data_IF_720218480234
#
_entry.id   IF_720218480234
#
_cell.length_a   1.000
_cell.length_b   1.000
_cell.length_c   1.000
_cell.angle_alpha   90.00
_cell.angle_beta   90.00
_cell.angle_gamma   90.00
#
_symmetry.space_group_name_H-M   'P 1'
#
loop_
_entity.id
_entity.type
_entity.pdbx_description
1 polymer ?
#
# COMPACT_ATOMS: atom_id res chain seq x y z
N UNK A 1 -12.79 8.99 8.88
CA UNK A 1 -13.06 7.90 10.20
C UNK A 1 -12.42 6.92 10.10
N UNK A 2 -11.26 6.49 10.50
CA UNK A 2 -10.47 5.38 10.83
C UNK A 2 -10.39 4.93 12.44
N UNK A 3 -11.46 4.21 12.81
CA UNK A 3 -11.84 4.03 14.02
C UNK A 3 -13.07 2.45 13.77
N UNK A 4 -12.81 1.91 15.21
CA UNK A 4 -13.64 0.99 15.70
C UNK A 4 -13.75 -0.39 15.27
N UNK A 5 -13.40 -0.75 13.58
CA UNK A 5 -13.28 -2.54 13.36
C UNK A 5 -12.10 -3.05 13.71
N UNK A 6 -10.98 -2.37 13.14
CA UNK A 6 -9.79 -2.96 13.59
C UNK A 6 -9.53 -3.66 14.96
N UNK A 7 -9.92 -3.25 15.85
CA UNK A 7 -9.76 -3.02 17.31
C UNK A 7 -10.80 -4.70 17.47
N UNK A 8 -12.35 -4.48 16.94
CA UNK A 8 -12.97 -6.23 16.71
C UNK A 8 -12.58 -7.34 16.47
N UNK A 9 -11.50 -6.89 15.16
CA UNK A 9 -11.16 -8.16 13.87
C UNK A 9 -9.92 -8.42 14.93
N UNK A 10 -9.43 -8.21 15.41
CA UNK A 10 -8.43 -8.21 16.48
C UNK A 10 -8.71 -9.06 17.78
N UNK A 11 -9.83 -9.34 18.27
CA UNK A 11 -10.65 -9.52 19.30
C UNK A 11 -11.35 -11.12 18.64
N UNK A 12 -11.21 -12.08 17.89
CA UNK A 12 -11.56 -13.46 17.54
C UNK A 12 -11.05 -14.63 17.49
N UNK A 13 -10.91 -15.26 18.33
CA UNK A 13 -9.92 -16.50 19.02
C UNK A 13 -10.28 -17.07 19.85
N UNK A 14 -11.55 -17.89 21.02
CA UNK A 14 -11.41 -18.37 22.23
C UNK A 14 -10.95 -19.70 21.87
N UNK A 15 -9.63 -19.47 22.73
CA UNK A 15 -8.82 -20.47 23.11
C UNK A 15 -7.75 -20.03 24.52
N UNK A 16 -8.20 -20.43 25.38
CA UNK A 16 -7.52 -20.86 26.84
C UNK A 16 -6.39 -19.72 27.13
N UNK A 17 -7.05 -19.00 28.33
CA UNK A 17 -6.02 -18.05 28.91
C UNK A 17 -5.02 -19.20 29.70
N UNK A 18 -3.84 -19.46 29.40
CA UNK A 18 -2.95 -19.24 30.05
C UNK A 18 -2.20 -18.41 30.51
N UNK A 19 -1.83 -17.65 31.45
CA UNK A 19 -1.44 -16.53 31.67
C UNK A 19 -0.04 -16.91 32.54
N UNK A 20 0.67 -17.22 31.27
CA UNK A 20 2.48 -17.13 31.65
C UNK A 20 2.54 -15.46 31.10
N UNK A 21 2.70 -14.83 32.02
CA UNK A 21 3.36 -13.69 31.70
C UNK A 21 5.23 -13.76 31.65
N UNK A 22 5.22 -14.23 30.37
CA UNK A 22 6.84 -14.42 29.91
C UNK A 22 7.72 -13.49 29.92
N UNK A 23 8.63 -13.19 31.58
CA UNK A 23 9.19 -12.56 31.65
C UNK A 23 10.27 -12.42 30.56
N UNK A 24 10.80 -10.97 29.97
CA UNK A 24 11.55 -10.70 28.63
C UNK A 24 12.62 -10.80 29.18
N UNK A 25 13.31 -11.58 28.22
CA UNK A 25 14.77 -11.82 28.84
C UNK A 25 15.71 -10.82 28.50
N UNK A 26 16.87 -10.81 29.01
CA UNK A 26 18.15 -9.97 28.44
C UNK A 26 18.47 -10.23 26.86
N UNK A 27 17.77 -11.04 26.60
CA UNK A 27 18.18 -11.61 24.73
C UNK A 27 17.62 -10.84 23.63
N UNK A 28 16.17 -10.69 24.57
CA UNK A 28 15.53 -9.77 23.73
C UNK A 28 15.36 -8.62 23.83
N UNK A 29 15.52 -8.31 24.84
CA UNK A 29 15.78 -6.09 24.97
C UNK A 29 17.24 -5.90 23.72
N UNK A 30 18.36 -7.03 24.13
CA UNK A 30 19.35 -6.66 22.81
C UNK A 30 18.87 -7.00 21.40
N UNK A 31 17.54 -7.21 21.41
CA UNK A 31 17.80 -7.78 20.20
C UNK A 31 17.27 -5.75 19.87
N UNK A 32 15.70 -5.79 20.31
CA UNK A 32 15.18 -4.70 19.87
C UNK A 32 15.84 -3.73 20.04
N UNK A 33 17.01 -3.71 21.02
CA UNK A 33 17.65 -2.06 20.56
C UNK A 33 18.59 -2.43 19.93
N UNK A 34 19.53 -3.48 19.40
CA UNK A 34 20.32 -3.28 18.06
C UNK A 34 19.31 -3.43 16.98
N UNK A 35 17.65 -3.67 16.64
CA UNK A 35 17.03 -2.78 15.71
C UNK A 35 16.46 -1.37 15.69
N UNK A 36 16.57 -1.07 17.00
CA UNK A 36 16.22 0.72 16.95
C UNK A 36 17.18 1.34 16.89
N UNK A 37 18.35 1.02 17.19
CA UNK A 37 19.95 1.90 17.16
C UNK A 37 20.46 1.45 16.06
N UNK A 38 20.02 0.86 14.91
CA UNK A 38 20.51 0.18 13.54
C UNK A 38 21.40 -1.35 13.89
N UNK A 39 22.02 -0.97 14.86
CA UNK A 39 22.86 -2.86 15.28
C UNK A 39 22.83 -3.35 14.34
N UNK A 40 22.19 -4.14 14.70
CA UNK A 40 21.02 -5.66 13.82
C UNK A 40 20.35 -4.86 12.68
N UNK A 41 20.12 -5.87 11.63
CA UNK A 41 19.87 -5.30 10.41
C UNK A 41 18.10 -5.06 10.53
N UNK A 42 18.23 -6.52 10.62
CA UNK A 42 16.55 -7.74 10.71
C UNK A 42 16.45 -8.30 11.84
N UNK A 43 14.62 -8.60 12.00
CA UNK A 43 14.53 -9.56 12.92
C UNK A 43 14.11 -10.90 11.50
N UNK A 44 14.54 -11.96 11.59
CA UNK A 44 14.55 -13.41 10.76
C UNK A 44 13.40 -13.58 10.51
N UNK A 45 12.59 -13.74 11.67
CA UNK A 45 11.28 -14.48 11.48
C UNK A 45 10.80 -14.61 12.56
N UNK A 46 9.72 -15.72 12.35
CA UNK A 46 8.67 -15.54 13.12
C UNK A 46 9.36 -15.70 14.76
N UNK A 47 9.74 -16.69 14.95
CA UNK A 47 11.04 -17.15 16.39
C UNK A 47 10.98 -15.37 16.92
N UNK A 48 12.16 -15.04 16.29
CA UNK A 48 12.68 -13.67 16.43
C UNK A 48 11.70 -12.28 17.38
N UNK A 49 10.77 -12.46 15.91
CA UNK A 49 9.41 -11.82 15.94
C UNK A 49 8.58 -11.79 17.34
N UNK A 50 7.96 -12.59 18.17
CA UNK A 50 7.62 -13.21 18.93
C UNK A 50 8.40 -12.48 20.07
N UNK A 51 9.74 -12.44 20.32
CA UNK A 51 10.35 -11.60 21.52
C UNK A 51 10.59 -10.00 20.58
N UNK A 52 10.14 -9.53 20.21
CA UNK A 52 10.12 -8.40 19.59
C UNK A 52 8.89 -8.05 20.92
N UNK A 53 9.27 -6.20 21.48
CA UNK A 53 8.36 -5.64 22.14
C UNK A 53 6.87 -5.42 21.33
N UNK A 54 5.73 -5.09 21.96
CA UNK A 54 4.42 -5.33 21.27
C UNK A 54 4.10 -3.98 20.44
N UNK A 55 4.66 -2.99 20.67
CA UNK A 55 4.60 -1.83 19.71
C UNK A 55 5.35 -2.47 18.73
N UNK A 56 6.46 -2.80 18.39
CA UNK A 56 7.00 -3.60 16.68
C UNK A 56 5.87 -4.30 16.12
N UNK A 57 5.57 -5.44 17.24
CA UNK A 57 4.27 -6.74 16.36
C UNK A 57 3.20 -5.77 16.06
N UNK A 58 2.63 -5.02 16.67
CA UNK A 58 1.65 -4.19 16.16
C UNK A 58 1.83 -3.35 15.23
N UNK A 59 2.78 -2.99 15.11
CA UNK A 59 3.06 -2.16 13.60
C UNK A 59 3.57 -3.14 12.25
N UNK A 60 3.59 -4.22 12.64
CA UNK A 60 4.10 -5.19 11.17
C UNK A 60 2.93 -5.93 11.31
N UNK A 61 1.94 -6.33 11.68
CA UNK A 61 0.64 -6.60 12.08
C UNK A 61 -0.35 -5.61 11.55
N UNK A 62 -0.34 -4.58 11.84
CA UNK A 62 -1.03 -3.38 11.15
C UNK A 62 -0.72 -3.19 9.82
N UNK A 63 0.69 -3.30 9.13
CA UNK A 63 1.33 -2.52 8.14
C UNK A 63 0.94 -4.36 6.98
N UNK A 64 0.95 -5.09 7.40
CA UNK A 64 0.70 -6.56 6.69
C UNK A 64 -0.50 -6.58 6.66
N UNK A 65 -1.50 -6.36 7.53
CA UNK A 65 -2.92 -6.41 7.23
C UNK A 65 -3.34 -5.21 6.52
N UNK A 66 -3.14 -4.44 5.91
CA UNK A 66 -3.39 -2.86 5.54
C UNK A 66 -2.90 -3.44 3.96
N UNK A 67 -1.57 -3.62 3.72
CA UNK A 67 -1.27 -3.94 2.80
C UNK A 67 -1.80 -5.23 1.79
N UNK A 68 -2.08 -6.47 2.72
CA UNK A 68 -2.28 -7.83 2.62
C UNK A 68 -4.10 -7.24 1.97
N UNK A 69 -4.70 -6.69 2.66
CA UNK A 69 -6.41 -6.39 1.71
C UNK A 69 -5.91 -5.52 0.46
N UNK A 70 -5.20 -4.47 0.81
CA UNK A 70 -5.48 -3.78 -0.77
C UNK A 70 -4.83 -4.45 -1.64
N UNK A 71 -4.05 -5.83 -1.95
CA UNK A 71 -3.46 -6.13 -2.72
C UNK A 71 -4.79 -6.75 -3.75
N UNK A 72 -5.45 -7.43 -2.44
CA UNK A 72 -6.93 -8.37 -2.74
C UNK A 72 -7.89 -6.98 -3.64
N UNK A 73 -8.09 -5.43 -2.62
CA UNK A 73 -8.87 -4.97 -3.40
C UNK A 73 -8.26 -3.79 -4.77
N UNK A 74 -7.37 -4.16 -5.31
CA UNK A 74 -6.73 -4.21 -6.10
C UNK A 74 -7.18 -5.24 -7.11
N UNK A 75 -6.69 -6.86 -6.94
CA UNK A 75 -7.76 -7.79 -7.40
C UNK A 75 -8.97 -7.12 -8.15
N UNK A 76 -9.72 -7.27 -7.14
CA UNK A 76 -11.12 -7.06 -7.45
C UNK A 76 -11.29 -5.17 -8.31
N UNK A 77 -10.24 -4.68 -7.88
CA UNK A 77 -10.54 -3.05 -8.77
C UNK A 77 -10.54 -3.66 -10.33
N UNK A 78 -9.31 -4.42 -10.63
CA UNK A 78 -8.99 -4.50 -12.00
C UNK A 78 -10.42 -5.48 -12.30
N UNK A 79 -10.85 -6.60 -11.46
CA UNK A 79 -11.53 -7.60 -12.20
C UNK A 79 -12.68 -7.70 -12.18
N UNK A 80 -13.44 -6.66 -11.23
CA UNK A 80 -15.38 -6.15 -11.07
C UNK A 80 -15.31 -4.69 -11.44
N UNK A 81 -14.04 -3.74 -11.64
CA UNK A 81 -14.61 -2.52 -11.99
C UNK A 81 -13.80 -1.99 -13.32
N UNK A 82 -12.36 -2.28 -13.55
CA UNK A 82 -11.90 -2.01 -14.52
C UNK A 82 -12.02 -3.16 -16.01
N UNK A 83 -11.85 -4.48 -15.84
CA UNK A 83 -12.22 -5.28 -17.00
C UNK A 83 -13.64 -4.81 -17.70
N UNK A 84 -14.95 -4.51 -16.96
CA UNK A 84 -15.92 -4.04 -17.67
C UNK A 84 -16.00 -2.87 -18.14
N UNK A 85 -15.35 -1.65 -18.31
CA UNK A 85 -14.94 -0.48 -18.43
C UNK A 85 -14.71 -0.36 -19.86
N UNK A 86 -14.23 -1.27 -20.43
CA UNK A 86 -13.61 -1.02 -21.94
C UNK A 86 -13.67 -2.50 -22.78
N UNK A 87 -13.75 -2.07 -24.05
CA UNK A 87 -14.59 -3.29 -24.95
C UNK A 87 -12.80 -3.28 -25.85
N UNK A 88 -12.02 -2.78 -25.26
CA UNK A 88 -10.71 -2.77 -25.91
C UNK A 88 -10.39 -4.26 -25.90
N UNK A 89 -9.64 -5.42 -26.19
CA UNK A 89 -8.78 -6.74 -26.23
C UNK A 89 -7.77 -6.69 -25.33
N UNK A 90 -6.97 -5.60 -25.75
CA UNK A 90 -5.80 -5.79 -25.31
C UNK A 90 -5.88 -5.07 -23.71
N UNK A 91 -6.77 -4.19 -23.33
CA UNK A 91 -7.31 -3.74 -22.22
C UNK A 91 -7.97 -4.86 -21.08
N UNK A 92 -8.83 -5.34 -21.73
CA UNK A 92 -9.43 -6.50 -20.84
C UNK A 92 -8.66 -7.88 -20.72
N UNK A 93 -7.06 -8.15 -21.72
CA UNK A 93 -6.38 -9.07 -20.77
C UNK A 93 -5.47 -8.08 -19.71
N UNK A 94 -5.07 -7.01 -20.04
CA UNK A 94 -4.07 -6.32 -19.44
C UNK A 94 -4.82 -6.46 -17.70
N UNK A 95 -6.40 -6.22 -17.89
CA UNK A 95 -6.77 -6.72 -16.12
C UNK A 95 -6.84 -7.38 -15.70
N UNK A 96 -6.89 -8.81 -16.33
CA UNK A 96 -6.72 -9.82 -16.13
C UNK A 96 -5.16 -10.32 -16.00
N UNK A 97 -4.21 -10.05 -16.45
CA UNK A 97 -3.03 -9.86 -16.23
C UNK A 97 -2.87 -9.79 -14.19
N UNK A 98 -3.20 -8.23 -14.42
CA UNK A 98 -2.58 -7.25 -13.34
C UNK A 98 -3.92 -8.06 -12.37
N UNK A 99 -5.11 -8.31 -12.60
CA UNK A 99 -6.04 -8.96 -11.45
C UNK A 99 -5.09 -10.41 -10.83
N UNK A 100 -4.78 -10.81 -12.04
CA UNK A 100 -3.91 -12.21 -11.45
C UNK A 100 -2.27 -12.18 -10.73
N UNK A 101 -1.48 -10.65 -11.06
CA UNK A 101 -0.58 -10.62 -9.73
C UNK A 101 -1.20 -10.13 -8.78
N UNK A 102 -2.22 -9.27 -8.81
CA UNK A 102 -2.66 -8.48 -7.15
C UNK A 102 -3.05 -9.76 -6.89
N UNK A 103 -3.79 -10.50 -7.10
CA UNK A 103 -4.21 -12.13 -5.99
C UNK A 103 -2.83 -12.69 -5.75
N UNK A 104 -1.95 -12.90 -6.46
CA UNK A 104 -0.54 -13.75 -6.01
C UNK A 104 0.52 -12.44 -5.19
N UNK A 105 0.21 -11.23 -5.16
CA UNK A 105 0.55 -10.34 -3.95
C UNK A 105 -0.24 -10.80 -2.73
N UNK A 106 -1.26 -10.60 -2.34
CA UNK A 106 -2.26 -10.96 -1.39
C UNK A 106 -1.70 -12.11 -0.61
N UNK A 107 -1.62 -13.39 -1.98
CA UNK A 107 -0.97 -14.55 -1.16
C UNK A 107 0.13 -14.61 -0.36
N UNK A 108 0.85 -13.07 -0.78
CA UNK A 108 2.37 -13.57 -0.75
C UNK A 108 2.22 -12.57 0.76
N UNK A 109 1.52 -11.33 1.01
CA UNK A 109 0.95 -11.04 2.25
C UNK A 109 0.71 -11.91 3.13
N UNK A 110 -0.77 -12.40 3.00
CA UNK A 110 -1.09 -13.55 4.15
C UNK A 110 -0.26 -14.32 4.31
N UNK A 111 0.77 -14.94 3.31
CA UNK A 111 1.86 -16.10 4.17
C UNK A 111 3.04 -15.44 4.89
N UNK A 112 2.91 -14.21 4.70
CA UNK A 112 3.81 -13.36 5.77
C UNK A 112 2.83 -13.51 7.18
N UNK A 113 1.58 -12.87 7.17
CA UNK A 113 0.63 -12.94 8.04
C UNK A 113 0.56 -14.32 9.13
N UNK A 114 0.23 -15.78 7.93
CA UNK A 114 -0.13 -16.35 8.58
C UNK A 114 1.76 -17.17 9.53
N UNK A 115 2.56 -16.93 9.23
CA UNK A 115 3.72 -17.38 9.28
C UNK A 115 4.37 -16.71 11.02
N UNK A 116 3.12 -15.72 10.88
CA UNK A 116 3.28 -14.69 12.37
C UNK A 116 1.77 -15.25 13.28
N UNK A 117 0.97 -16.39 12.68
CA UNK A 117 -0.07 -16.47 13.63
C UNK A 117 -1.29 -15.83 13.50
N UNK A 118 -1.39 -15.11 12.06
CA UNK A 118 -2.14 -13.95 11.61
C UNK A 118 -3.10 -14.30 10.56
N UNK A 119 -4.52 -14.98 10.62
CA UNK A 119 -5.02 -15.13 9.66
C UNK A 119 -5.34 -14.18 8.45
N UNK A 120 -5.32 -13.94 7.62
CA UNK A 120 -5.86 -12.95 6.54
C UNK A 120 -7.01 -13.70 5.56
N UNK A 121 -7.51 -14.74 5.78
CA UNK A 121 -8.51 -15.62 4.63
C UNK A 121 -9.58 -15.34 4.56
N UNK A 122 -10.03 -14.60 5.67
CA UNK A 122 -11.69 -13.64 5.83
C UNK A 122 -11.66 -13.04 5.37
N UNK A 123 -10.50 -12.00 4.41
CA UNK A 123 -10.82 -11.08 3.39
C UNK A 123 -11.36 -11.55 2.43
N UNK A 124 -11.37 -12.53 1.84
CA UNK A 124 -11.71 -13.05 0.61
C UNK A 124 -13.51 -13.46 0.73
N UNK A 125 -13.58 -13.32 1.86
CA UNK A 125 -15.40 -13.47 2.42
C UNK A 125 -15.97 -12.17 2.35
N UNK A 126 -15.14 -10.92 2.19
CA UNK A 126 -15.28 -9.42 2.52
C UNK A 126 -15.71 -8.73 0.46
N UNK A 127 -16.68 -8.44 0.42
CA UNK A 127 -16.83 -8.02 -0.74
C UNK A 127 -16.38 -6.19 -0.92
N UNK A 128 -15.69 -6.13 -1.78
CA UNK A 128 -14.92 -4.87 -2.34
C UNK A 128 -15.15 -3.58 -1.84
N UNK A 129 -16.45 -3.33 -1.66
CA UNK A 129 -17.09 -2.45 -0.82
C UNK A 129 -17.22 -2.18 0.63
N UNK A 130 -16.82 -3.76 0.96
CA UNK A 130 -16.94 -3.23 2.62
C UNK A 130 -15.24 -3.35 2.95
N UNK A 131 -14.81 -3.76 2.26
CA UNK A 131 -12.71 -3.66 2.73
C UNK A 131 -12.72 -2.22 3.31
N UNK A 132 -11.89 -2.32 4.30
CA UNK A 132 -11.92 -0.52 5.11
C UNK A 132 -9.97 -0.45 5.58
N UNK A 133 -9.48 -1.51 5.64
CA UNK A 133 -7.84 -1.82 6.04
C UNK A 133 -7.45 -0.63 5.22
N UNK A 134 -7.48 -0.70 3.93
CA UNK A 134 -7.03 -0.18 3.01
C UNK A 134 -7.61 1.13 2.48
N UNK A 135 -7.56 2.01 2.30
CA UNK A 135 -7.68 3.00 1.58
C UNK A 135 -8.16 3.14 0.35
N UNK A 136 -9.48 2.75 0.03
CA UNK A 136 -10.02 2.41 -1.58
C UNK A 136 -10.99 3.31 -2.13
N UNK A 137 -11.83 4.19 -1.02
CA UNK A 137 -12.98 5.19 -1.90
C UNK A 137 -12.95 5.72 -3.13
N UNK A 138 -11.84 6.19 -3.24
CA UNK A 138 -11.84 7.45 -4.64
C UNK A 138 -11.71 6.06 -5.77
N UNK A 139 -11.02 5.04 -5.38
CA UNK A 139 -10.98 3.92 -6.76
C UNK A 139 -12.36 3.64 -7.15
N UNK A 140 -13.33 3.28 -5.78
CA UNK A 140 -14.55 2.91 -5.91
C UNK A 140 -15.74 3.89 -6.87
N UNK A 141 -14.82 4.49 -7.08
CA UNK A 141 -15.89 5.91 -8.01
C UNK A 141 -15.24 6.28 -9.44
N UNK A 142 -14.06 5.30 -9.55
CA UNK A 142 -13.47 5.22 -11.14
C UNK A 142 -14.49 5.24 -11.94
N UNK A 143 -15.12 5.97 -13.03
CA UNK A 143 -16.05 5.64 -13.79
C UNK A 143 -15.79 5.60 -15.51
N UNK A 144 -14.57 6.75 -15.76
CA UNK A 144 -14.09 6.65 -16.71
C UNK A 144 -12.67 6.68 -17.20
N UNK A 145 -12.15 5.81 -18.40
CA UNK A 145 -11.04 5.48 -18.89
C UNK A 145 -9.79 6.85 -18.31
N UNK A 146 -9.89 8.07 -18.63
CA UNK A 146 -9.10 9.36 -18.04
C UNK A 146 -8.52 8.45 -16.33
N UNK A 147 -9.13 8.61 -15.80
CA UNK A 147 -9.22 8.22 -13.67
C UNK A 147 -8.45 7.09 -14.11
N UNK A 148 -8.97 5.88 -14.27
CA UNK A 148 -8.17 4.41 -14.50
C UNK A 148 -7.15 4.85 -15.05
N UNK A 149 -6.62 5.38 -15.68
CA UNK A 149 -5.24 5.66 -16.21
C UNK A 149 -4.46 6.26 -15.15
N UNK A 150 -5.14 7.26 -14.27
CA UNK A 150 -4.36 8.06 -13.32
C UNK A 150 -4.35 7.31 -11.74
N UNK A 151 -5.10 6.02 -12.06
CA UNK A 151 -5.43 5.67 -10.87
C UNK A 151 -3.86 4.71 -10.53
N UNK A 152 -3.69 3.92 -12.11
CA UNK A 152 -2.47 3.60 -12.13
C UNK A 152 -0.93 3.99 -12.69
N UNK A 153 -1.26 4.99 -12.80
CA UNK A 153 -0.29 6.68 -12.79
C UNK A 153 0.42 7.03 -11.50
N UNK A 154 -0.23 6.83 -10.87
CA UNK A 154 -0.07 7.75 -9.37
C UNK A 154 -0.89 7.67 -8.83
N UNK A 155 -1.83 6.76 -8.26
CA UNK A 155 -2.23 5.65 -7.02
C UNK A 155 -1.43 4.56 -7.04
N UNK A 156 -1.28 3.82 -7.78
CA UNK A 156 -0.15 2.51 -7.63
C UNK A 156 1.17 3.28 -7.61
N UNK A 157 1.84 4.23 -8.33
CA UNK A 157 2.81 4.75 -8.02
C UNK A 157 3.07 5.44 -6.53
N UNK A 158 2.36 5.71 -5.64
CA UNK A 158 2.53 6.48 -4.38
C UNK A 158 2.51 4.69 -3.72
N UNK A 159 1.82 3.74 -4.04
CA UNK A 159 2.05 2.97 -3.32
C UNK A 159 3.30 1.70 -3.65
N UNK A 160 3.77 2.08 -4.73
CA UNK A 160 4.87 1.51 -5.23
C UNK A 160 6.55 2.14 -4.37
N UNK A 161 6.09 3.72 -4.50
CA UNK A 161 6.86 4.31 -2.82
C UNK A 161 7.19 3.58 -1.12
N UNK A 162 5.41 3.02 -1.14
CA UNK A 162 5.33 2.30 0.41
C UNK A 162 6.19 1.42 -0.29
N UNK A 163 5.74 0.71 -1.02
CA UNK A 163 6.37 -0.67 -1.02
C UNK A 163 8.05 -0.63 -1.35
N UNK A 164 8.73 0.47 -1.96
CA UNK A 164 10.13 0.51 -2.02
C UNK A 164 10.74 0.89 -0.05
N UNK A 165 9.99 1.52 0.57
CA UNK A 165 10.16 1.24 2.12
C UNK A 165 9.85 0.07 2.94
N UNK A 166 9.01 -0.56 2.30
CA UNK A 166 9.00 -1.79 3.26
C UNK A 166 9.84 -2.98 2.77
N UNK A 167 10.31 -2.80 1.51
CA UNK A 167 11.92 -3.76 0.76
C UNK A 167 12.97 -3.70 1.64
N UNK A 168 12.85 -2.52 2.68
CA UNK A 168 13.80 -1.65 3.28
C UNK A 168 13.78 -2.31 5.19
N UNK A 169 12.65 -2.62 5.42
CA UNK A 169 11.86 -3.19 6.52
C UNK A 169 13.05 -3.75 7.62
N UNK A 170 13.12 -3.53 8.40
CA UNK A 170 13.95 -4.17 9.66
C UNK A 170 13.05 -5.82 10.16
N UNK A 171 12.11 -5.71 9.48
CA UNK A 171 11.15 -7.48 9.59
C UNK A 171 11.68 -7.97 8.14
N UNK A 172 12.65 -8.93 8.20
CA UNK A 172 12.88 -9.70 7.31
C UNK A 172 11.98 -10.38 6.40
N UNK A 173 10.85 -10.90 6.53
CA UNK A 173 10.51 -11.53 6.11
C UNK A 173 9.20 -10.19 4.95
N UNK A 174 8.91 -9.36 5.22
CA UNK A 174 8.09 -8.39 4.45
C UNK A 174 9.63 -7.29 3.80
N UNK A 175 10.70 -7.61 4.03
CA UNK A 175 11.72 -7.41 2.71
C UNK A 175 12.05 -7.82 1.81
N UNK A 176 12.11 -9.48 2.28
CA UNK A 176 12.20 -10.47 0.99
C UNK A 176 11.11 -10.53 0.04
N UNK A 177 10.01 -10.49 0.52
CA UNK A 177 8.56 -10.14 -0.38
C UNK A 177 8.55 -8.87 -1.28
N UNK A 178 8.91 -7.69 -0.78
CA UNK A 178 8.48 -6.45 -1.89
C UNK A 178 9.46 -6.79 -3.07
N UNK A 179 10.69 -7.12 -3.27
CA UNK A 179 11.02 -6.93 -4.41
C UNK A 179 10.93 -8.00 -5.94
N UNK A 180 9.84 -8.69 -5.41
CA UNK A 180 9.24 -9.50 -6.36
C UNK A 180 7.67 -8.25 -6.82
N UNK A 181 7.19 -7.91 -5.83
CA UNK A 181 5.80 -7.25 -5.60
C UNK A 181 6.40 -5.88 -6.56
N UNK A 182 7.47 -5.23 -6.48
CA UNK A 182 8.19 -4.07 -6.44
C UNK A 182 8.55 -4.32 -8.48
N UNK A 183 8.47 -5.30 -8.76
CA UNK A 183 8.78 -5.74 -10.22
C UNK A 183 7.80 -5.75 -11.21
N UNK A 184 6.63 -6.44 -10.42
CA UNK A 184 5.34 -6.43 -11.29
C UNK A 184 4.68 -4.72 -11.22
N UNK A 185 4.78 -4.28 -9.99
CA UNK A 185 3.70 -3.17 -10.07
C UNK A 185 4.64 -2.09 -10.78
N UNK A 186 6.34 -1.82 -10.86
CA UNK A 186 6.59 -1.00 -12.21
C UNK A 186 6.06 -1.30 -13.38
N UNK A 187 5.14 -1.98 -14.02
CA UNK A 187 4.61 -2.93 -14.80
C UNK A 187 2.84 -1.76 -14.82
N UNK A 188 2.37 -1.88 -13.44
CA UNK A 188 0.97 -1.40 -13.51
C UNK A 188 1.02 0.11 -13.66
N UNK A 189 2.12 0.70 -13.11
CA UNK A 189 2.50 2.29 -13.07
C UNK A 189 2.55 2.63 -14.42
N UNK A 190 3.66 1.50 -15.12
CA UNK A 190 3.67 1.76 -16.46
C UNK A 190 2.65 2.25 -17.62
N UNK A 191 1.88 1.17 -17.04
CA UNK A 191 0.74 0.87 -17.70
C UNK A 191 0.16 2.16 -17.84
N UNK A 192 -0.26 2.46 -16.62
CA UNK A 192 -1.08 3.89 -16.39
C UNK A 192 -0.51 5.41 -17.40
N UNK A 193 0.99 5.03 -16.89
CA UNK A 193 1.37 6.28 -17.69
C UNK A 193 0.91 5.96 -19.50
N UNK A 194 1.38 4.90 -19.81
CA UNK A 194 0.66 4.52 -21.57
C UNK A 194 -0.39 5.20 -21.71
N UNK A 195 -1.46 4.71 -20.77
CA UNK A 195 -2.79 5.29 -21.16
C UNK A 195 -3.05 7.10 -20.95
N UNK A 196 -2.69 7.56 -20.38
CA UNK A 196 -2.32 8.97 -20.23
C UNK A 196 -1.61 9.59 -21.11
N UNK A 197 -0.57 9.32 -21.39
CA UNK A 197 0.42 9.60 -22.32
C UNK A 197 -0.26 9.34 -24.05
N UNK A 198 -0.90 8.44 -24.45
CA UNK A 198 -2.00 8.08 -25.80
C UNK A 198 -3.50 8.83 -26.11
N UNK A 199 -3.60 8.97 -24.47
CA UNK A 199 -5.19 10.21 -24.48
C UNK A 199 -4.71 11.43 -24.48
N UNK A 200 -3.22 11.87 -24.12
CA UNK A 200 -2.93 13.05 -24.53
C UNK A 200 -2.30 13.64 -25.76
N UNK A 201 -2.34 12.55 -26.49
CA UNK A 201 -2.01 12.88 -28.33
C UNK A 201 -3.30 13.92 -29.10
N UNK A 202 -3.92 13.79 -28.39
CA UNK A 202 -5.26 15.27 -28.87
C UNK A 202 -5.77 15.84 -27.77
N UNK A 203 -5.94 17.33 -28.42
CA UNK A 203 -5.95 18.33 -27.57
C UNK A 203 -7.38 17.82 -26.52
N UNK A 204 -8.64 17.11 -27.10
CA UNK A 204 -9.44 16.82 -26.22
C UNK A 204 -9.09 15.85 -25.21
N UNK A 205 -8.40 14.99 -25.25
CA UNK A 205 -7.99 14.01 -24.89
C UNK A 205 -6.81 14.61 -23.66
N UNK A 206 -6.06 15.90 -24.39
CA UNK A 206 -5.67 16.51 -22.83
C UNK A 206 -6.37 17.21 -21.89
N UNK A 207 -7.48 17.46 -21.91
CA UNK A 207 -8.43 18.28 -21.82
C UNK A 207 -8.98 16.94 -20.49
N UNK A 208 -9.50 15.87 -20.80
CA UNK A 208 -10.00 14.81 -20.22
C UNK A 208 -8.68 14.67 -19.20
N UNK A 209 -7.55 14.50 -19.61
CA UNK A 209 -6.50 13.85 -18.40
C UNK A 209 -6.27 14.95 -17.50
N UNK A 210 -6.56 16.00 -17.72
CA UNK A 210 -6.12 17.34 -16.61
C UNK A 210 -7.31 17.50 -15.99
N UNK A 211 -8.36 17.30 -16.52
CA UNK A 211 -9.86 16.95 -15.08
C UNK A 211 -9.86 15.95 -14.49
N UNK A 212 -9.38 14.85 -15.24
CA UNK A 212 -8.63 13.31 -14.32
C UNK A 212 -7.64 14.17 -13.33
N UNK A 213 -6.44 14.51 -13.03
CA UNK A 213 -5.78 15.00 -12.39
C UNK A 213 -5.93 15.58 -11.15
N UNK A 214 -7.32 16.80 -11.92
CA UNK A 214 -7.48 17.50 -10.70
C UNK A 214 -8.23 17.06 -9.47
N UNK A 215 -8.91 15.62 -9.63
CA UNK A 215 -8.99 14.57 -8.93
C UNK A 215 -8.10 13.70 -8.38
N UNK A 216 -7.24 13.18 -9.06
CA UNK A 216 -6.48 12.09 -8.40
C UNK A 216 -4.62 12.60 -8.06
N UNK A 217 -4.60 13.86 -8.44
CA UNK A 217 -3.58 14.55 -7.66
C UNK A 217 -3.52 14.36 -5.62
N UNK A 218 -4.33 14.99 -5.61
CA UNK A 218 -4.75 15.14 -4.16
C UNK A 218 -5.05 13.31 -3.56
N UNK A 219 -5.65 12.61 -4.10
CA UNK A 219 -5.94 11.27 -4.04
C UNK A 219 -4.68 10.68 -3.46
N UNK A 220 -3.87 10.59 -4.46
CA UNK A 220 -2.28 9.92 -4.53
C UNK A 220 -1.49 10.69 -3.31
N UNK A 221 -1.83 11.63 -2.99
CA UNK A 221 -0.93 12.46 -2.23
C UNK A 221 -1.44 12.08 -0.66
N UNK A 222 -2.62 11.84 -0.54
CA UNK A 222 -3.51 11.00 0.40
C UNK A 222 -2.74 9.50 0.90
N UNK A 223 -2.35 8.97 -0.02
CA UNK A 223 -2.08 7.43 0.30
C UNK A 223 -0.92 7.32 0.85
N UNK A 224 -0.21 8.26 1.12
CA UNK A 224 0.56 8.45 2.43
C UNK A 224 0.45 8.75 4.10
N UNK A 225 -1.49 9.63 3.97
CA UNK A 225 -1.55 9.98 5.23
C UNK A 225 -0.91 11.12 6.07
N UNK A 226 -0.94 11.50 6.81
CA UNK A 226 -0.71 12.58 7.27
C UNK A 226 0.95 13.06 7.61
N UNK A 227 1.29 14.26 7.63
CA UNK A 227 2.52 14.59 8.26
C UNK A 227 2.72 13.98 9.48
N UNK A 228 2.31 14.68 10.78
CA UNK A 228 2.28 14.42 12.24
C UNK A 228 1.52 12.92 12.32
N UNK A 229 1.74 12.10 11.61
CA UNK A 229 1.25 10.60 12.16
C UNK A 229 2.61 9.97 13.20
N UNK A 230 1.88 9.78 14.41
CA UNK A 230 2.80 9.06 15.45
C UNK A 230 3.08 7.86 14.94
N UNK A 231 2.04 6.98 14.59
CA UNK A 231 2.61 5.54 13.70
C UNK A 231 3.70 5.68 13.17
N UNK A 232 3.44 6.62 11.89
CA UNK A 232 4.63 6.61 10.83
C UNK A 232 6.26 6.96 11.30
N UNK A 233 6.43 8.13 12.67
CA UNK A 233 7.24 8.21 13.76
C UNK A 233 7.72 7.08 13.98
N UNK A 234 6.77 5.85 14.29
CA UNK A 234 6.91 4.47 14.91
C UNK A 234 7.48 3.49 13.90
N UNK A 235 7.32 3.40 12.80
CA UNK A 235 7.81 2.78 11.74
C UNK A 235 9.06 3.08 11.64
N UNK A 236 9.58 4.40 11.48
CA UNK A 236 11.04 4.61 11.28
C UNK A 236 11.89 4.84 12.64
N UNK A 237 11.36 4.49 13.56
CA UNK A 237 12.15 4.46 15.28
C UNK A 237 12.69 2.30 14.75
N UNK A 238 11.58 1.65 14.18
CA UNK A 238 11.65 0.45 14.30
C UNK A 238 12.43 -0.37 13.03
N UNK A 239 12.65 1.27 11.91
CA UNK A 239 12.90 0.77 10.33
C UNK A 239 12.67 -0.06 9.88
N UNK A 240 11.03 -0.41 10.30
CA UNK A 240 9.72 -0.81 9.62
C UNK A 240 9.79 0.01 7.98
N UNK A 241 10.14 1.55 8.25
CA UNK A 241 10.50 1.99 7.06
C UNK A 241 11.63 2.85 7.18
N UNK A 242 12.27 3.93 6.42
CA UNK A 242 13.70 4.63 6.48
C UNK A 242 12.77 6.31 6.56
N UNK A 243 12.06 6.48 6.24
CA UNK A 243 11.10 8.06 6.27
C UNK A 243 9.44 8.16 6.27
N UNK A 244 9.39 9.26 6.89
CA UNK A 244 7.69 9.02 7.47
C UNK A 244 6.74 9.24 6.04
N UNK A 245 5.68 9.64 6.46
CA UNK A 245 5.10 9.75 5.58
C UNK A 245 5.35 11.36 4.55
N UNK A 246 5.74 12.00 5.16
CA UNK A 246 5.93 13.82 4.46
C UNK A 246 7.09 13.07 3.47
N UNK A 247 8.07 12.67 3.96
CA UNK A 247 9.31 12.72 3.13
C UNK A 247 9.15 11.52 2.14
N UNK A 248 7.94 10.61 2.61
CA UNK A 248 8.29 9.34 1.50
C UNK A 248 6.74 10.15 0.02
N UNK A 249 6.11 10.87 0.56
CA UNK A 249 5.01 11.58 -0.38
C UNK A 249 6.15 12.87 -0.78
N UNK A 250 7.06 13.79 -0.74
CA UNK A 250 8.24 14.77 -1.19
C UNK A 250 8.74 13.89 -2.14
N UNK A 251 9.18 12.33 -1.90
CA UNK A 251 9.83 11.63 -3.21
C UNK A 251 8.93 11.52 -4.11
N UNK A 252 7.97 11.18 -4.23
CA UNK A 252 6.93 10.91 -4.63
C UNK A 252 6.40 11.75 -5.86
N UNK A 253 5.94 13.21 -5.06
CA UNK A 253 6.30 14.64 -6.18
C UNK A 253 7.23 14.89 -6.68
N UNK A 254 8.40 14.60 -6.47
CA UNK A 254 9.55 14.98 -6.86
C UNK A 254 9.52 13.89 -8.15
N UNK A 255 8.84 12.85 -7.78
CA UNK A 255 9.12 11.50 -9.31
C UNK A 255 8.17 11.88 -9.89
N UNK A 256 6.90 12.37 -9.93
CA UNK A 256 5.79 12.43 -10.89
C UNK A 256 5.07 13.69 -11.02
N UNK A 257 5.79 14.57 -10.47
CA UNK A 257 5.87 16.04 -11.50
C UNK A 257 6.75 16.42 -13.09
N UNK A 258 7.90 16.10 -13.12
CA UNK A 258 8.41 16.41 -13.99
C UNK A 258 7.88 15.09 -15.44
N UNK A 259 6.89 14.12 -14.83
CA UNK A 259 6.34 12.84 -16.12
C UNK A 259 5.06 13.55 -16.47
N UNK A 260 4.29 14.25 -15.60
CA UNK A 260 2.90 15.43 -16.08
C UNK A 260 3.23 15.94 -16.87
N UNK A 261 4.41 17.26 -15.98
CA UNK A 261 5.00 18.48 -17.26
C UNK A 261 4.85 17.76 -18.59
N UNK A 262 5.88 16.86 -18.88
CA UNK A 262 6.31 16.18 -19.85
C UNK A 262 5.20 15.78 -21.00
N UNK A 263 3.78 15.25 -20.19
CA UNK A 263 2.55 15.04 -21.01
C UNK A 263 2.07 16.17 -21.36
N UNK A 264 2.41 17.43 -20.78
CA UNK A 264 1.34 18.92 -21.22
C UNK A 264 0.66 19.03 -20.11
N UNK A 265 0.41 18.35 -19.10
CA UNK A 265 -0.69 18.90 -17.50
C UNK A 265 0.04 19.35 -16.48
N UNK A 266 -0.85 20.20 -16.42
CA UNK A 266 -0.62 21.23 -14.97
C UNK A 266 -0.69 20.72 -13.92
N UNK A 267 -0.05 20.68 -13.64
CA UNK A 267 0.11 20.04 -11.93
C UNK A 267 -0.92 20.68 -11.09
N UNK A 268 -2.24 20.35 -10.01
CA UNK A 268 -2.04 21.19 -8.90
C UNK A 268 -1.62 21.34 -7.94
N UNK A 269 -1.62 22.44 -7.08
CA UNK A 269 -1.24 22.86 -5.98
C UNK A 269 -1.69 21.19 -4.83
N UNK A 270 -0.03 21.10 -4.39
CA UNK A 270 0.19 20.04 -3.42
C UNK A 270 -0.26 20.18 -2.41
N UNK A 271 -1.17 21.00 -1.95
CA UNK A 271 -1.90 21.43 -0.35
C UNK A 271 -3.21 21.46 -1.15
N UNK A 272 -3.74 21.75 -1.86
CA UNK A 272 -5.35 21.89 -2.43
C UNK A 272 -6.25 20.11 -3.01
N UNK A 273 -7.32 20.48 -2.07
CA UNK A 273 -8.87 19.72 -2.08
C UNK A 273 -7.97 18.28 -1.29
N UNK A 274 -6.65 18.02 -0.47
CA UNK A 274 -6.17 17.48 0.35
C UNK A 274 -7.10 17.23 1.68
N UNK A 275 -7.39 16.09 1.99
CA UNK A 275 -7.97 15.40 3.26
C UNK A 275 -6.68 15.13 4.47
N UNK A 276 -5.92 14.64 4.05
CA UNK A 276 -4.70 14.94 4.60
C UNK A 276 -3.82 15.71 4.45
N UNK A 277 -3.13 16.69 5.80
CA UNK A 277 -1.98 17.51 4.97
C UNK A 277 -0.34 16.86 6.13
#
# INVERSE_FOLDING_TARGET
MWNVRMSEIMRTSPGLLSVHAKTETMHDRILAEQVESGNARWVEGPEQFERMPEEYKDLVVHQMMAHTEGELSGADDYLELFYPMTDDPYEKKVCCERGGEEVDHYRKGAKVLADIGKDASFMMDIPLQDRSLYATEAVKRIDNWPERGFFSMLGEAAVLEILKEMAESSYKPIADMCPGVIKEERVHVAHGFRIIRDLCQTHEGTQQAQRALLRWWPVSLDVFGRSESKRSRLYVKWRLRKCTNEEARNRFIEAMVPKLQQLGLDVPDHSANRRFL
#
